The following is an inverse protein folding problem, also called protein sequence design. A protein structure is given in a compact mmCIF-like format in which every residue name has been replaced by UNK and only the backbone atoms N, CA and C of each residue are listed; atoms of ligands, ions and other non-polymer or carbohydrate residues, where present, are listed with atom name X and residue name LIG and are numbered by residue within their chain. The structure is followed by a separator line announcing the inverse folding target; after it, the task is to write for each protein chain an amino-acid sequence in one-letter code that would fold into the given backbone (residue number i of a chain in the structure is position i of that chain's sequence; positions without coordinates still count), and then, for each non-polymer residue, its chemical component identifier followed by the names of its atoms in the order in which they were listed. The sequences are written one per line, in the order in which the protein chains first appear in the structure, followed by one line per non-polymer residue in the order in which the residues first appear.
data_IF_562918208928
#
_entry.id   IF_562918208928
#
_cell.length_a   1.000
_cell.length_b   1.000
_cell.length_c   1.000
_cell.angle_alpha   90.00
_cell.angle_beta   90.00
_cell.angle_gamma   90.00
#
_symmetry.space_group_name_H-M   'P 1'
#
loop_
_entity.id
_entity.type
_entity.pdbx_description
1 polymer ?
#
# COMPACT_ATOMS: atom_id res chain seq x y z
N UNK A 1 -2.66 36.68 24.91
CA UNK A 1 -3.23 35.38 25.06
C UNK A 1 -4.37 35.07 24.35
N UNK A 2 -5.24 36.14 24.12
CA UNK A 2 -6.53 35.78 23.41
C UNK A 2 -6.06 35.53 21.92
N UNK A 3 -4.73 36.56 21.07
CA UNK A 3 -4.78 36.59 19.81
C UNK A 3 -4.17 35.51 19.55
N UNK A 4 -3.48 34.89 20.31
CA UNK A 4 -2.62 33.48 20.18
C UNK A 4 -3.58 32.14 19.90
N UNK A 5 -4.39 32.18 21.01
CA UNK A 5 -5.37 30.94 20.73
C UNK A 5 -6.11 31.61 19.16
N UNK A 6 -6.69 32.60 19.03
CA UNK A 6 -7.43 32.80 17.68
C UNK A 6 -6.57 32.53 16.44
N UNK A 7 -5.35 32.18 16.69
CA UNK A 7 -4.59 32.21 15.20
C UNK A 7 -4.36 30.13 15.67
N UNK A 8 -4.13 29.64 16.87
CA UNK A 8 -3.75 28.32 16.80
C UNK A 8 -5.29 27.50 16.18
N UNK A 9 -5.92 28.16 16.95
CA UNK A 9 -7.44 27.50 16.01
C UNK A 9 -7.86 27.64 14.69
N UNK A 10 -7.35 28.75 13.86
CA UNK A 10 -7.76 28.78 12.45
C UNK A 10 -6.84 28.16 11.70
N UNK A 11 -5.65 27.96 12.35
CA UNK A 11 -4.13 27.15 11.67
C UNK A 11 -4.95 25.19 11.58
N UNK A 12 -5.50 25.00 12.84
CA UNK A 12 -5.92 23.64 13.22
C UNK A 12 -7.50 23.83 12.02
N UNK A 13 -8.70 24.21 11.98
CA UNK A 13 -9.31 24.42 11.02
C UNK A 13 -8.83 24.31 9.80
N UNK A 14 -7.56 25.00 9.27
CA UNK A 14 -7.40 24.77 7.93
C UNK A 14 -6.81 23.45 7.74
N UNK A 15 -5.90 23.20 8.77
CA UNK A 15 -4.52 21.97 8.71
C UNK A 15 -6.72 20.32 8.53
N UNK A 16 -7.36 20.52 9.30
CA UNK A 16 -8.48 19.72 9.29
C UNK A 16 -9.18 19.76 7.38
N UNK A 17 -9.54 20.73 7.17
CA UNK A 17 -10.05 21.35 6.17
C UNK A 17 -9.18 20.95 4.60
N UNK A 18 -7.88 20.78 4.78
CA UNK A 18 -7.02 20.22 3.52
C UNK A 18 -6.75 19.14 3.89
N UNK A 19 -6.72 18.24 5.82
CA UNK A 19 -6.80 16.60 5.44
C UNK A 19 -7.97 16.40 5.03
N UNK A 20 -9.63 16.83 5.14
CA UNK A 20 -10.48 16.58 4.66
C UNK A 20 -10.72 16.52 2.94
N UNK A 21 -10.22 17.65 2.58
CA UNK A 21 -9.88 17.41 0.57
C UNK A 21 -8.94 16.83 0.66
N UNK A 22 -7.68 16.27 0.93
CA UNK A 22 -7.20 15.63 0.74
C UNK A 22 -7.79 14.58 0.34
N UNK A 23 -8.65 13.74 1.34
CA UNK A 23 -9.56 12.26 1.84
C UNK A 23 -10.86 12.58 0.52
N UNK A 24 -11.17 13.56 0.30
CA UNK A 24 -13.04 13.63 -0.07
C UNK A 24 -12.99 14.30 -1.48
N UNK A 25 -11.33 14.87 -2.10
CA UNK A 25 -11.23 15.47 -3.19
C UNK A 25 -11.02 13.58 -3.98
N UNK A 26 -11.95 13.39 -5.00
CA UNK A 26 -11.33 11.90 -5.71
C UNK A 26 -10.31 12.35 -6.59
N UNK A 27 -9.21 11.21 -6.95
CA UNK A 27 -8.01 11.44 -7.83
C UNK A 27 -8.59 9.96 -8.56
N UNK A 28 -8.67 9.66 -9.87
CA UNK A 28 -9.05 11.23 -10.96
C UNK A 28 -10.26 11.52 -10.73
N UNK A 29 -10.43 13.35 -10.55
CA UNK A 29 -11.55 14.04 -10.04
C UNK A 29 -12.97 13.23 -11.30
N UNK A 30 -12.23 13.43 -12.57
CA UNK A 30 -13.44 13.01 -13.85
C UNK A 30 -12.56 11.34 -13.80
N UNK A 31 -13.30 10.49 -13.39
CA UNK A 31 -13.66 8.97 -13.59
C UNK A 31 -13.28 8.82 -15.30
N UNK A 32 -12.26 8.13 -15.93
CA UNK A 32 -12.32 8.02 -16.84
C UNK A 32 -13.69 7.16 -17.32
N UNK A 33 -14.37 7.11 -18.75
CA UNK A 33 -15.35 5.82 -18.70
C UNK A 33 -14.48 5.09 -18.94
N UNK A 34 -13.75 4.15 -18.17
CA UNK A 34 -13.33 2.81 -18.31
C UNK A 34 -14.58 2.34 -17.90
N UNK A 35 -15.33 1.92 -18.39
CA UNK A 35 -16.42 0.72 -19.08
C UNK A 35 -15.36 -0.04 -19.35
N UNK A 36 -14.74 -0.75 -18.67
CA UNK A 36 -14.38 -2.16 -18.70
C UNK A 36 -15.63 -2.76 -18.70
N UNK A 37 -15.62 -3.17 -19.70
CA UNK A 37 -17.30 -3.92 -20.54
C UNK A 37 -16.67 -5.48 -19.92
N UNK A 38 -15.16 -5.84 -19.55
CA UNK A 38 -14.98 -6.67 -19.39
C UNK A 38 -15.95 -7.18 -17.38
N UNK A 39 -16.14 -8.28 -17.19
CA UNK A 39 -16.81 -8.62 -15.77
C UNK A 39 -15.76 -8.27 -15.15
N UNK A 40 -16.31 -7.78 -13.87
CA UNK A 40 -15.17 -7.74 -12.43
C UNK A 40 -15.11 -9.13 -11.98
N UNK A 41 -13.66 -9.93 -12.44
CA UNK A 41 -14.01 -11.62 -12.35
C UNK A 41 -12.67 -12.03 -10.91
N UNK A 42 -11.82 -10.70 -10.56
CA UNK A 42 -10.57 -11.12 -9.76
C UNK A 42 -11.20 -10.12 -8.51
N UNK A 43 -11.15 -10.58 -6.90
CA UNK A 43 -10.92 -9.80 -5.68
C UNK A 43 -9.55 -9.62 -5.43
N UNK A 44 -9.43 -8.80 -5.08
CA UNK A 44 -8.28 -7.90 -4.72
C UNK A 44 -8.48 -7.28 -3.25
N UNK A 45 -7.56 -7.63 -2.26
CA UNK A 45 -7.98 -6.71 -0.67
C UNK A 45 -6.77 -5.68 -0.49
N UNK A 46 -7.39 -4.48 0.45
CA UNK A 46 -7.02 -3.71 1.13
C UNK A 46 -6.98 -3.91 2.57
N UNK A 47 -5.81 -4.56 2.92
CA UNK A 47 -5.15 -5.22 4.21
C UNK A 47 -5.07 -3.62 4.65
N UNK A 48 -5.48 -3.20 6.01
CA UNK A 48 -5.59 -2.15 6.89
C UNK A 48 -5.18 -2.43 8.29
N UNK A 49 -3.75 -2.65 8.66
CA UNK A 49 -3.37 -2.63 9.94
C UNK A 49 -3.50 -1.11 10.48
N UNK A 50 -2.98 -1.09 11.73
CA UNK A 50 -3.24 0.31 12.49
C UNK A 50 -2.33 1.22 12.30
N UNK A 51 -1.43 0.82 11.54
CA UNK A 51 -0.35 2.08 10.96
C UNK A 51 -0.35 2.23 9.49
N UNK A 52 -0.26 1.00 8.99
CA UNK A 52 -0.28 0.89 7.72
C UNK A 52 -1.21 0.01 6.62
N UNK A 53 -1.22 0.03 5.50
CA UNK A 53 -1.93 -0.45 4.12
C UNK A 53 -1.27 -1.48 3.14
N UNK A 54 -1.21 -2.59 3.01
CA UNK A 54 -0.50 -3.79 2.12
C UNK A 54 -1.90 -3.94 1.22
N UNK A 55 -1.55 -4.46 -0.26
CA UNK A 55 -2.37 -4.78 -0.95
C UNK A 55 -2.19 -6.29 -1.13
N UNK A 56 -3.32 -7.21 -1.21
CA UNK A 56 -3.28 -8.47 -1.43
C UNK A 56 -3.86 -8.78 -2.61
N UNK A 57 -3.12 -9.57 -3.79
CA UNK A 57 -3.36 -10.26 -5.04
C UNK A 57 -3.94 -11.59 -5.11
N UNK A 58 -4.73 -12.35 -5.86
CA UNK A 58 -4.82 -13.61 -5.93
C UNK A 58 -3.52 -14.32 -6.82
N UNK A 59 -2.80 -15.17 -6.45
CA UNK A 59 -1.78 -15.99 -6.91
C UNK A 59 -2.50 -16.69 -8.02
N UNK A 60 -3.13 -16.12 -8.84
CA UNK A 60 -3.14 -17.08 -10.36
C UNK A 60 -2.25 -17.03 -11.31
N UNK A 61 -2.21 -17.73 -12.62
CA UNK A 61 -1.27 -17.99 -13.87
C UNK A 61 -0.64 -16.56 -13.83
N UNK A 62 -1.70 -15.23 -13.65
CA UNK A 62 -0.66 -14.15 -14.41
C UNK A 62 0.25 -13.01 -13.06
N UNK A 63 -0.09 -13.20 -11.58
CA UNK A 63 0.84 -12.96 -10.87
C UNK A 63 2.17 -14.04 -10.71
N UNK A 64 1.71 -15.48 -11.01
CA UNK A 64 3.14 -15.93 -10.82
C UNK A 64 3.70 -15.75 -12.02
N UNK A 65 3.44 -15.84 -13.39
CA UNK A 65 4.38 -15.09 -14.34
C UNK A 65 5.03 -13.92 -13.96
N UNK A 66 4.42 -12.91 -13.21
CA UNK A 66 4.48 -11.25 -13.32
C UNK A 66 5.15 -11.62 -12.15
N UNK A 67 5.55 -12.41 -10.99
CA UNK A 67 6.36 -12.12 -9.78
C UNK A 67 7.19 -13.36 -9.56
N UNK A 68 7.65 -13.76 -11.09
CA UNK A 68 8.53 -15.21 -10.79
C UNK A 68 9.46 -15.36 -10.38
N UNK A 69 10.66 -13.70 -10.90
CA UNK A 69 11.78 -13.55 -9.74
C UNK A 69 11.74 -13.81 -8.39
N UNK A 70 10.43 -13.65 -7.81
CA UNK A 70 10.48 -13.99 -6.38
C UNK A 70 10.15 -15.43 -6.02
N UNK A 71 9.99 -16.48 -7.00
CA UNK A 71 9.63 -17.79 -6.86
C UNK A 71 11.45 -18.37 -6.40
N UNK A 72 11.32 -18.90 -5.29
CA UNK A 72 12.33 -19.83 -4.82
C UNK A 72 12.11 -20.71 -3.61
N UNK A 73 13.18 -21.45 -3.02
CA UNK A 73 12.96 -22.23 -1.97
C UNK A 73 12.19 -21.26 -0.34
N UNK A 74 12.79 -20.66 -0.52
CA UNK A 74 12.73 -19.59 0.31
C UNK A 74 11.22 -18.71 0.60
N UNK A 75 10.49 -18.40 -0.61
CA UNK A 75 9.86 -17.76 -0.97
C UNK A 75 8.75 -18.71 -2.02
N UNK A 76 7.87 -19.61 -1.78
CA UNK A 76 7.35 -20.94 -2.50
C UNK A 76 6.34 -20.26 -3.19
N UNK A 77 6.06 -19.41 -4.05
CA UNK A 77 4.97 -18.93 -4.66
C UNK A 77 4.14 -20.08 -5.69
N UNK A 78 4.45 -20.93 -5.99
CA UNK A 78 3.58 -21.98 -6.58
C UNK A 78 3.20 -22.89 -5.52
N UNK A 79 3.16 -22.41 -4.27
CA UNK A 79 3.01 -23.45 -3.37
C UNK A 79 1.23 -23.33 -3.17
N UNK A 80 0.80 -25.02 -2.62
CA UNK A 80 -0.75 -25.07 -2.95
C UNK A 80 -1.36 -24.18 -1.86
N UNK A 81 -1.23 -24.00 -0.86
CA UNK A 81 -1.76 -23.10 0.08
C UNK A 81 -1.28 -21.84 -0.33
N UNK A 82 -0.72 -21.03 -0.66
CA UNK A 82 -0.28 -19.84 -1.26
C UNK A 82 -1.90 -19.58 -2.24
N UNK A 83 -2.71 -18.62 -1.48
CA UNK A 83 -3.89 -17.67 -2.24
C UNK A 83 -3.67 -16.08 -2.83
N UNK A 84 -2.68 -15.92 -1.61
CA UNK A 84 -2.80 -14.33 -1.99
C UNK A 84 -1.24 -13.72 -1.74
N UNK A 85 -1.25 -12.95 -2.81
CA UNK A 85 0.39 -12.22 -2.34
C UNK A 85 0.50 -11.00 -1.86
N UNK A 86 0.77 -10.65 -0.75
CA UNK A 86 0.52 -9.70 -0.50
C UNK A 86 2.24 -8.37 -0.51
N UNK A 87 1.46 -7.45 -0.77
CA UNK A 87 2.48 -6.62 -1.43
C UNK A 87 2.17 -5.16 -0.71
N UNK A 88 3.38 -4.68 0.34
CA UNK A 88 3.73 -3.27 1.04
C UNK A 88 4.83 -2.47 0.43
N UNK A 89 4.92 -1.49 0.55
CA UNK A 89 5.59 -0.36 0.44
C UNK A 89 5.90 0.76 1.24
N UNK A 90 7.09 1.16 2.08
CA UNK A 90 7.20 2.15 2.80
C UNK A 90 8.35 2.48 3.62
N UNK A 91 8.69 2.94 4.41
CA UNK A 91 10.54 3.31 4.42
C UNK A 91 11.15 2.10 5.08
N UNK A 92 12.27 2.75 4.62
CA UNK A 92 13.62 1.15 5.11
C UNK A 92 13.89 1.19 6.64
N UNK A 93 13.91 2.43 7.52
CA UNK A 93 13.99 2.87 9.34
C UNK A 93 12.53 2.23 9.30
N UNK A 94 11.55 2.89 8.76
CA UNK A 94 10.12 2.52 9.48
C UNK A 94 9.87 1.12 9.51
N UNK A 95 9.93 0.41 8.88
CA UNK A 95 9.60 -1.46 8.40
C UNK A 95 10.71 -2.05 9.12
N UNK A 96 11.93 -1.90 8.67
CA UNK A 96 13.21 -2.66 9.52
C UNK A 96 12.69 -2.27 10.91
N UNK A 97 13.10 -0.90 11.17
CA UNK A 97 12.85 -0.75 13.01
C UNK A 97 11.73 -0.68 13.70
N UNK A 98 10.97 -0.86 13.15
CA UNK A 98 9.58 -0.62 14.46
C UNK A 98 8.20 -1.34 13.41
N UNK A 99 8.48 -2.43 13.66
CA UNK A 99 7.28 -3.80 13.34
C UNK A 99 6.12 -3.39 14.44
N UNK A 100 6.06 -3.06 15.29
CA UNK A 100 4.88 -2.79 15.95
C UNK A 100 4.85 -1.12 16.43
N UNK A 101 3.11 -0.83 16.76
CA UNK A 101 3.19 0.46 17.44
C UNK A 101 3.60 0.56 19.21
N UNK A 102 3.66 -0.71 19.79
CA UNK A 102 4.60 -0.78 20.78
C UNK A 102 6.06 -0.21 20.42
N UNK A 103 6.76 -0.31 19.87
CA UNK A 103 7.94 0.08 19.35
C UNK A 103 8.23 1.19 19.24
N UNK A 104 7.20 2.25 18.62
CA UNK A 104 7.09 3.68 18.21
C UNK A 104 8.38 4.10 18.70
N UNK A 105 9.47 3.98 18.88
CA UNK A 105 10.67 4.82 19.42
C UNK A 105 10.44 6.34 18.46
N UNK A 106 10.63 7.44 19.59
CA UNK A 106 10.43 8.75 19.17
C UNK A 106 11.01 9.40 17.90
N UNK A 107 12.35 8.52 17.54
CA UNK A 107 13.31 8.32 16.69
C UNK A 107 13.03 8.02 15.28
N UNK A 108 12.82 6.94 14.89
CA UNK A 108 11.94 6.49 14.12
C UNK A 108 11.10 7.25 13.37
N UNK A 109 9.80 7.67 14.00
CA UNK A 109 8.97 8.85 14.31
C UNK A 109 9.10 9.93 13.53
N UNK A 110 10.59 10.35 14.36
CA UNK A 110 11.11 11.68 13.70
C UNK A 110 12.00 11.74 12.37
N UNK A 111 12.66 10.35 12.30
CA UNK A 111 13.12 10.26 10.97
C UNK A 111 12.06 9.86 9.71
N UNK A 112 11.58 8.86 10.15
CA UNK A 112 10.11 9.14 9.32
C UNK A 112 9.45 10.40 8.54
N UNK A 113 9.13 11.45 9.32
CA UNK A 113 8.99 12.98 9.01
C UNK A 113 10.60 13.55 8.27
N UNK A 114 11.61 12.96 8.08
CA UNK A 114 12.21 12.90 7.30
C UNK A 114 12.52 12.37 5.85
N UNK A 115 13.45 12.59 4.86
CA UNK A 115 13.32 11.67 4.10
C UNK A 115 14.28 10.18 4.02
N UNK A 116 13.71 9.20 3.61
CA UNK A 116 14.30 7.97 3.61
C UNK A 116 14.19 7.33 2.21
N UNK A 117 14.98 6.35 2.39
CA UNK A 117 15.01 4.95 1.51
C UNK A 117 13.70 4.35 1.64
N UNK A 118 12.88 3.77 0.20
CA UNK A 118 11.83 2.78 0.55
C UNK A 118 12.47 1.56 0.46
N UNK A 119 11.64 0.87 0.63
CA UNK A 119 11.46 -0.74 0.67
C UNK A 119 9.68 -1.72 0.24
N UNK A 120 9.82 -2.63 -0.75
CA UNK A 120 9.26 -3.53 -0.81
C UNK A 120 9.04 -4.39 0.37
N UNK A 121 7.54 -4.66 0.95
CA UNK A 121 7.78 -6.00 1.79
C UNK A 121 6.65 -6.94 1.23
N UNK A 122 7.19 -7.88 1.01
CA UNK A 122 6.32 -8.86 0.16
C UNK A 122 5.89 -10.39 0.89
N UNK A 123 4.79 -10.91 1.47
CA UNK A 123 4.23 -12.18 1.98
C UNK A 123 3.81 -12.96 0.99
N UNK A 124 3.06 -13.88 1.49
CA UNK A 124 2.39 -15.18 1.12
C UNK A 124 1.33 -15.37 1.94
N UNK A 125 0.10 -15.48 1.73
CA UNK A 125 -1.18 -15.56 2.42
C UNK A 125 -1.74 -16.70 2.22
N UNK A 126 -2.45 -17.82 2.67
CA UNK A 126 -3.29 -18.72 2.22
C UNK A 126 -4.44 -17.70 2.53
N UNK A 127 -5.62 -18.60 2.83
CA UNK A 127 -6.96 -18.26 2.85
C UNK A 127 -7.36 -17.15 4.29
N UNK A 128 -7.70 -15.82 3.68
CA UNK A 128 -7.78 -14.76 4.14
C UNK A 128 -9.86 -14.68 4.27
N UNK A 129 -10.22 -15.10 5.26
CA UNK A 129 -11.74 -15.15 5.72
C UNK A 129 -12.00 -13.66 5.74
N UNK A 130 -13.03 -13.21 5.02
CA UNK A 130 -13.97 -12.05 5.23
C UNK A 130 -15.34 -12.00 5.29
N UNK A 131 -15.97 -11.12 5.95
CA UNK A 131 -15.74 -9.56 5.91
C UNK A 131 -14.51 -10.05 7.22
N UNK A 132 -13.60 -9.03 7.58
CA UNK A 132 -12.60 -8.62 8.69
C UNK A 132 -13.23 -6.89 8.79
N UNK A 133 -12.59 -6.33 10.07
CA UNK A 133 -12.75 -5.07 10.51
C UNK A 133 -10.77 -4.91 9.62
N UNK A 134 -10.23 -5.57 9.33
CA UNK A 134 -9.01 -4.82 8.92
C UNK A 134 -8.84 -5.05 7.13
N UNK A 135 -9.70 -6.21 6.56
CA UNK A 135 -9.93 -6.00 5.28
C UNK A 135 -10.85 -5.04 4.61
N UNK A 136 -10.82 -4.68 3.47
CA UNK A 136 -11.56 -4.01 2.22
C UNK A 136 -11.44 -5.10 1.13
N UNK A 137 -12.75 -5.38 0.39
CA UNK A 137 -12.47 -6.31 -0.73
C UNK A 137 -12.93 -5.35 -2.12
N UNK A 138 -12.15 -5.44 -3.34
CA UNK A 138 -12.67 -4.98 -4.52
C UNK A 138 -12.63 -6.27 -5.31
N UNK A 139 -13.48 -6.00 -6.15
CA UNK A 139 -13.60 -6.96 -7.72
C UNK A 139 -13.72 -6.00 -8.85
N UNK A 140 -12.47 -6.32 -8.99
CA UNK A 140 -11.50 -5.61 -10.56
C UNK A 140 -11.58 -6.35 -11.75
N UNK A 141 -11.56 -6.14 -12.88
CA UNK A 141 -11.49 -6.60 -14.31
C UNK A 141 -10.03 -7.17 -14.45
N UNK A 142 -9.73 -8.01 -15.61
CA UNK A 142 -8.45 -8.66 -15.69
C UNK A 142 -7.75 -7.58 -15.84
N UNK A 143 -7.57 -6.51 -17.21
CA UNK A 143 -6.83 -5.42 -17.23
C UNK A 143 -6.54 -4.73 -16.22
N UNK A 144 -7.59 -4.26 -15.18
CA UNK A 144 -7.28 -3.72 -13.40
C UNK A 144 -6.17 -4.42 -12.96
N UNK A 145 -6.29 -5.75 -12.73
CA UNK A 145 -5.36 -6.19 -12.18
C UNK A 145 -4.08 -6.72 -12.61
N UNK A 146 -4.01 -6.75 -14.51
CA UNK A 146 -3.18 -6.85 -15.06
C UNK A 146 -2.26 -4.99 -14.76
N UNK A 147 -2.85 -3.97 -14.72
CA UNK A 147 -2.41 -2.89 -14.21
C UNK A 147 -1.60 -2.53 -12.85
N UNK A 148 -2.51 -3.23 -11.52
CA UNK A 148 -1.92 -3.29 -10.63
C UNK A 148 -0.89 -3.93 -10.49
N UNK A 149 -0.54 -5.34 -10.76
CA UNK A 149 0.95 -6.13 -11.02
C UNK A 149 1.89 -5.27 -11.73
N UNK A 150 1.27 -4.53 -13.00
CA UNK A 150 2.53 -4.07 -13.39
C UNK A 150 2.94 -2.71 -12.42
N UNK A 151 1.88 -2.23 -11.42
CA UNK A 151 2.35 -1.27 -10.59
C UNK A 151 3.41 -1.72 -9.56
N UNK A 152 2.91 -2.60 -9.01
CA UNK A 152 4.09 -3.22 -8.13
C UNK A 152 5.48 -4.09 -8.29
N UNK A 153 5.15 -4.61 -9.67
CA UNK A 153 6.56 -5.02 -10.45
C UNK A 153 7.33 -3.52 -10.70
N UNK A 154 7.01 -2.17 -11.03
CA UNK A 154 7.41 -1.50 -11.09
C UNK A 154 8.48 -0.99 -10.20
N UNK A 155 7.13 -0.97 -9.00
CA UNK A 155 8.18 -0.53 -7.81
C UNK A 155 8.90 -0.85 -6.98
N UNK A 156 9.69 -2.08 -7.74
CA UNK A 156 11.21 -2.57 -7.06
C UNK A 156 12.13 -1.71 -8.03
N UNK A 157 12.94 -1.95 -6.67
CA UNK A 157 14.41 -1.39 -7.67
C UNK A 157 14.89 -2.49 -8.11
N UNK A 158 15.83 -2.28 -9.08
CA UNK A 158 16.68 -3.35 -9.44
C UNK A 158 17.97 -2.83 -10.04
N UNK A 159 19.12 -3.61 -9.39
CA UNK A 159 20.45 -3.01 -10.34
C UNK A 159 20.80 -4.12 -11.75
N UNK A 160 21.48 -3.78 -12.70
CA UNK A 160 21.41 -5.11 -13.65
C UNK A 160 20.07 -5.60 -14.20
N UNK A 161 19.15 -5.30 -13.74
CA UNK A 161 17.72 -5.91 -14.33
C UNK A 161 17.33 -6.81 -12.77
N UNK A 162 17.97 -7.01 -12.17
CA UNK A 162 17.69 -8.18 -10.89
C UNK A 162 17.33 -7.12 -10.01
N UNK A 163 16.13 -7.94 -9.49
CA UNK A 163 15.83 -7.20 -7.96
C UNK A 163 16.65 -7.15 -6.54
N UNK A 164 16.53 -6.36 -5.47
CA UNK A 164 17.54 -6.16 -4.76
C UNK A 164 16.95 -6.93 -3.38
N UNK A 165 17.25 -7.68 -3.02
CA UNK A 165 16.28 -8.32 -1.29
C UNK A 165 17.06 -7.98 -0.38
N UNK A 166 16.77 -7.58 0.40
CA UNK A 166 17.77 -7.42 1.96
C UNK A 166 17.51 -8.54 3.15
N UNK A 167 18.86 -9.11 2.64
CA UNK A 167 18.77 -10.68 3.80
C UNK A 167 18.90 -10.01 5.13
N UNK A 168 18.00 -11.39 5.74
CA UNK A 168 17.38 -11.15 7.33
C UNK A 168 16.59 -10.62 7.68
N UNK A 169 16.35 -9.57 6.59
CA UNK A 169 14.68 -8.62 6.87
C UNK A 169 13.49 -9.48 6.66
N UNK A 170 12.71 -9.55 7.56
CA UNK A 170 11.27 -10.35 7.47
C UNK A 170 10.62 -10.20 8.75
N UNK A 171 9.10 -10.31 9.10
CA UNK A 171 8.45 -11.07 9.67
C UNK A 171 7.97 -12.12 10.15
N UNK A 172 8.45 -13.08 9.45
CA UNK A 172 7.63 -14.61 9.65
C UNK A 172 8.41 -15.45 8.41
N UNK A 173 8.89 -16.20 7.97
CA UNK A 173 9.52 -17.46 7.41
C UNK A 173 9.33 -17.22 5.76
N UNK A 174 8.10 -16.68 5.72
CA UNK A 174 7.70 -16.31 3.99
C UNK A 174 7.41 -14.89 3.99
N UNK A 175 8.25 -13.98 4.69
CA UNK A 175 8.16 -12.87 4.72
C UNK A 175 9.74 -12.14 3.96
N UNK A 176 9.64 -11.30 2.46
CA UNK A 176 10.51 -10.97 2.29
C UNK A 176 10.73 -9.19 2.45
N UNK A 177 11.65 -8.74 2.43
CA UNK A 177 11.95 -7.31 1.86
C UNK A 177 12.37 -7.18 1.07
N UNK A 178 12.77 -6.34 -0.16
CA UNK A 178 13.30 -5.44 -0.67
C UNK A 178 13.49 -3.92 -1.53
N UNK A 179 15.04 -3.59 -1.91
CA UNK A 179 14.69 -2.13 -2.05
C UNK A 179 13.63 -1.93 -3.07
N UNK A 180 13.22 -0.68 -2.44
CA UNK A 180 12.28 -0.03 -3.81
C UNK A 180 12.23 1.49 -4.73
N UNK A 181 11.66 1.41 -5.65
CA UNK A 181 12.21 3.12 -6.18
C UNK A 181 11.29 3.89 -5.70
N UNK A 182 11.56 5.07 -5.24
CA UNK A 182 11.19 6.64 -4.38
C UNK A 182 11.61 6.54 -3.19
N UNK A 183 11.77 7.41 -2.86
CA UNK A 183 11.62 8.44 -1.08
C UNK A 183 10.38 7.93 -0.20
N UNK A 184 11.08 7.55 0.68
CA UNK A 184 9.74 7.98 2.02
C UNK A 184 9.30 8.96 2.50
N UNK A 185 8.19 9.51 3.00
CA UNK A 185 8.49 9.93 4.15
C UNK A 185 6.96 9.61 4.77
N UNK A 186 6.98 10.12 5.92
CA UNK A 186 5.44 9.83 6.19
C UNK A 186 4.19 10.30 6.10
N UNK A 187 3.93 11.45 5.51
CA UNK A 187 3.13 12.15 4.34
C UNK A 187 3.25 11.80 3.31
N UNK A 188 4.22 11.00 2.89
CA UNK A 188 4.11 10.38 1.54
C UNK A 188 4.84 9.10 1.46
N UNK A 189 3.98 8.20 2.40
CA UNK A 189 4.51 6.52 2.79
C UNK A 189 3.27 5.71 2.04
N UNK A 190 3.24 4.64 3.01
CA UNK A 190 2.74 3.51 2.43
C UNK A 190 1.33 3.77 1.87
N UNK A 191 0.87 4.42 2.88
CA UNK A 191 -1.01 4.57 2.27
C UNK A 191 -0.84 5.31 0.96
N UNK A 192 0.13 6.42 0.59
CA UNK A 192 -0.12 7.07 -0.47
C UNK A 192 0.38 6.00 -1.49
N UNK A 193 1.42 5.10 -1.39
CA UNK A 193 1.80 4.01 -2.24
C UNK A 193 0.40 3.28 -2.58
N UNK A 194 0.09 2.82 -1.58
CA UNK A 194 -1.22 1.67 -1.17
C UNK A 194 -2.51 2.99 -2.66
N UNK A 195 -2.87 3.47 -2.03
CA UNK A 195 -3.40 5.03 -2.91
C UNK A 195 -2.69 5.18 -3.88
N UNK A 196 -1.94 5.18 -4.73
CA UNK A 196 -1.57 4.79 -5.88
C UNK A 196 -1.73 3.48 -7.00
N UNK A 197 -1.45 2.60 -6.21
CA UNK A 197 -1.50 1.30 -6.87
C UNK A 197 -2.80 0.61 -6.80
N UNK A 198 -3.82 1.66 -5.92
CA UNK A 198 -5.18 1.04 -6.27
C UNK A 198 -5.83 2.10 -7.49
N UNK A 199 -5.39 3.50 -7.43
CA UNK A 199 -5.76 4.47 -9.06
C UNK A 199 -4.95 3.51 -10.58
N UNK A 200 -3.67 2.95 -9.98
CA UNK A 200 -3.53 2.39 -10.90
C UNK A 200 -4.25 1.07 -11.66
N UNK A 201 -4.81 0.59 -10.54
CA UNK A 201 -5.43 -0.64 -11.11
C UNK A 201 -7.32 0.06 -11.20
N UNK A 202 -6.83 1.36 -11.57
CA UNK A 202 -8.36 1.93 -12.01
C UNK A 202 -9.83 2.14 -10.90
N UNK A 203 -9.19 2.00 -9.65
CA UNK A 203 -10.20 2.66 -8.17
C UNK A 203 -9.74 4.42 -8.20
N UNK A 204 -11.05 4.13 -7.41
CA UNK A 204 -10.72 5.82 -7.08
C UNK A 204 -10.28 5.70 -5.17
N UNK A 205 -9.29 6.59 -4.91
CA UNK A 205 -9.18 7.18 -3.87
C UNK A 205 -9.12 8.83 -3.71
N UNK A 206 -8.98 9.13 -2.89
CA UNK A 206 -8.73 10.44 -2.33
C UNK A 206 -7.54 11.54 -3.12
N UNK A 207 -7.50 12.56 -2.80
CA UNK A 207 -6.03 13.57 -3.34
C UNK A 207 -4.54 12.89 -3.01
N UNK A 208 -5.23 12.47 -1.63
CA UNK A 208 -3.62 12.47 -0.23
C UNK A 208 -4.45 11.60 1.14
N UNK A 209 -4.33 10.44 1.22
CA UNK A 209 -4.63 10.20 1.80
C UNK A 209 -3.65 9.24 3.09
N UNK A 210 -2.59 9.54 4.12
CA UNK A 210 -1.35 9.83 4.66
C UNK A 210 -1.68 8.59 5.70
N UNK A 211 -2.88 8.10 5.98
CA UNK A 211 -3.46 7.69 7.39
C UNK A 211 -4.32 6.02 7.14
N UNK A 212 -4.24 4.79 7.18
CA UNK A 212 -4.72 4.05 6.71
C UNK A 212 -6.31 4.42 7.20
N UNK A 213 -6.90 5.19 7.77
CA UNK A 213 -8.14 5.30 8.02
C UNK A 213 -8.75 6.29 6.92
N UNK A 214 -7.58 7.39 6.45
CA UNK A 214 -8.31 8.37 5.68
C UNK A 214 -8.43 7.69 4.47
N UNK A 215 -7.63 6.79 4.24
CA UNK A 215 -7.31 5.88 2.83
C UNK A 215 -9.12 4.77 2.86
N UNK A 216 -9.19 4.07 3.60
CA UNK A 216 -10.19 3.70 3.99
C UNK A 216 -11.39 3.67 4.07
N UNK A 217 -11.66 5.15 4.72
CA UNK A 217 -12.85 6.03 4.19
C UNK A 217 -12.77 6.46 2.65
N UNK A 218 -11.89 7.01 2.49
CA UNK A 218 -11.51 7.51 0.41
C UNK A 218 -12.46 6.16 -0.06
N UNK A 219 -11.62 5.54 0.45
CA UNK A 219 -12.10 4.33 -0.69
C UNK A 219 -13.77 3.56 -0.57
N UNK A 220 -14.01 3.64 0.68
CA UNK A 220 -15.41 3.00 0.69
C UNK A 220 -16.50 4.36 0.07
N UNK A 221 -16.19 5.19 0.02
CA UNK A 221 -17.07 6.46 -0.66
C UNK A 221 -16.84 6.42 -2.09
N UNK A 222 -16.42 6.14 -2.98
CA UNK A 222 -16.15 5.99 -3.97
C UNK A 222 -15.99 5.24 -5.33
N UNK A 223 -15.66 3.59 -4.84
CA UNK A 223 -16.04 1.97 -4.74
C UNK A 223 -16.96 1.25 -4.23
#
# INVERSE_FOLDING_TARGET
MRRGIGWLLRIIVLLVALAAGGTFIPRPLIAPVEASSAPATHRILLLSGPIHTDIAIPIDEGTRAAFSFLDNADFPLGHPNAEWLVVGWGGRAFYLETPTWAELKPLPVLRALTIDRSVLHVDLAGHITEPQPAVTSFDISDDQLARLRNFMVDSFAREAGETLPIPGAGYGEIDRFFEAKGYFNALFGCNTWTAAALRAAGLRTGLWNPLPQSLRLSVSVYN
#
